data_IF_686511485365
#
_entry.id   IF_686511485365
#
_cell.length_a   1.000
_cell.length_b   1.000
_cell.length_c   1.000
_cell.angle_alpha   90.00
_cell.angle_beta   90.00
_cell.angle_gamma   90.00
#
_symmetry.space_group_name_H-M   'P 1'
#
loop_
_entity.id
_entity.type
_entity.pdbx_description
1 polymer ?
#
# COMPACT_ATOMS: atom_id res chain seq x y z
N UNK A 1 24.35 -56.94 -39.65
CA UNK A 1 24.22 -55.78 -40.12
C UNK A 1 25.70 -55.72 -41.43
N UNK A 2 25.75 -55.76 -42.84
CA UNK A 2 26.82 -55.76 -43.16
C UNK A 2 27.40 -54.41 -43.66
N UNK A 3 28.61 -53.75 -43.46
CA UNK A 3 28.84 -52.46 -43.55
C UNK A 3 28.92 -52.03 -45.14
N UNK A 4 28.61 -50.98 -44.85
CA UNK A 4 28.43 -50.28 -46.81
C UNK A 4 29.53 -50.20 -47.56
N UNK A 5 29.15 -50.88 -49.09
CA UNK A 5 30.10 -50.83 -49.87
C UNK A 5 29.91 -49.79 -50.74
N UNK A 6 31.06 -48.89 -51.18
CA UNK A 6 31.17 -47.96 -51.62
C UNK A 6 32.01 -46.33 -51.34
N UNK A 7 31.80 -45.69 -52.23
CA UNK A 7 32.48 -44.22 -51.57
C UNK A 7 31.31 -43.20 -50.83
N UNK A 8 31.61 -43.40 -49.41
CA UNK A 8 30.92 -42.27 -48.67
C UNK A 8 31.25 -41.13 -49.05
N UNK A 9 30.04 -40.04 -49.37
CA UNK A 9 30.15 -38.87 -49.14
C UNK A 9 29.13 -38.16 -48.03
N UNK A 10 30.44 -37.00 -47.10
CA UNK A 10 29.64 -36.85 -45.80
C UNK A 10 29.49 -34.90 -46.34
N UNK A 11 28.41 -34.56 -46.36
CA UNK A 11 28.43 -33.33 -46.90
C UNK A 11 27.60 -32.77 -45.27
N UNK A 12 28.42 -31.27 -44.55
CA UNK A 12 28.41 -31.03 -43.38
C UNK A 12 28.74 -29.54 -43.28
N UNK A 13 27.87 -28.42 -42.74
CA UNK A 13 28.49 -27.24 -42.55
C UNK A 13 28.95 -27.62 -40.77
N UNK A 14 30.25 -26.37 -40.64
CA UNK A 14 31.00 -26.23 -40.28
C UNK A 14 31.37 -24.60 -40.21
N UNK A 15 31.97 -24.26 -38.87
CA UNK A 15 32.80 -23.38 -38.69
C UNK A 15 34.16 -23.20 -39.21
N UNK A 16 34.50 -22.67 -39.77
CA UNK A 16 36.11 -22.15 -40.31
C UNK A 16 37.24 -21.57 -39.46
N UNK A 17 37.74 -22.31 -38.70
CA UNK A 17 38.49 -21.42 -37.50
C UNK A 17 39.97 -20.78 -38.00
N UNK A 18 40.16 -19.89 -37.94
CA UNK A 18 41.42 -19.25 -37.91
C UNK A 18 42.67 -20.04 -37.42
N UNK A 19 44.13 -19.96 -38.18
CA UNK A 19 45.41 -20.86 -37.66
C UNK A 19 45.88 -20.47 -36.87
N UNK A 20 44.67 -19.17 -35.58
CA UNK A 20 45.23 -18.92 -34.46
C UNK A 20 45.09 -20.21 -33.60
N UNK A 21 45.87 -19.95 -32.56
CA UNK A 21 45.60 -21.08 -31.08
C UNK A 21 45.55 -20.26 -30.17
N UNK A 22 44.48 -20.69 -29.50
CA UNK A 22 43.69 -19.95 -28.13
C UNK A 22 42.55 -20.70 -27.97
N UNK A 23 41.39 -20.05 -27.32
CA UNK A 23 40.47 -20.61 -27.01
C UNK A 23 39.06 -19.60 -27.58
N UNK A 24 38.36 -20.13 -27.47
CA UNK A 24 36.71 -19.06 -28.64
C UNK A 24 36.08 -18.65 -27.59
N UNK A 25 35.78 -17.64 -27.81
CA UNK A 25 34.86 -16.70 -27.13
C UNK A 25 33.71 -15.98 -28.35
N UNK A 26 32.98 -14.98 -27.67
CA UNK A 26 32.01 -14.26 -28.91
C UNK A 26 32.51 -13.78 -29.81
N UNK A 27 33.79 -13.48 -30.01
CA UNK A 27 34.84 -12.62 -30.70
C UNK A 27 35.34 -13.65 -32.06
N UNK A 28 35.03 -14.74 -32.20
CA UNK A 28 35.22 -15.44 -32.86
C UNK A 28 34.11 -15.89 -33.64
N UNK A 29 32.90 -15.50 -33.72
CA UNK A 29 31.56 -15.66 -34.30
C UNK A 29 31.77 -14.04 -35.44
N UNK A 30 31.40 -13.97 -36.62
CA UNK A 30 30.87 -13.22 -37.01
C UNK A 30 29.86 -12.14 -35.99
N UNK A 31 30.02 -11.15 -36.29
CA UNK A 31 29.13 -9.99 -35.99
C UNK A 31 27.63 -9.82 -36.01
N UNK A 32 27.36 -10.50 -37.86
CA UNK A 32 26.02 -10.71 -38.01
C UNK A 32 25.05 -11.56 -36.88
N UNK A 33 25.99 -12.59 -36.14
CA UNK A 33 25.10 -13.48 -35.80
C UNK A 33 24.87 -13.62 -34.25
N UNK A 34 25.52 -12.25 -33.63
CA UNK A 34 24.68 -11.36 -32.54
C UNK A 34 23.61 -11.38 -31.91
N UNK A 35 22.84 -11.11 -32.99
CA UNK A 35 21.73 -10.43 -32.50
C UNK A 35 20.71 -11.70 -32.35
N UNK A 36 20.78 -12.26 -33.49
CA UNK A 36 19.58 -13.12 -33.74
C UNK A 36 19.34 -14.61 -33.32
N UNK A 37 20.63 -14.42 -31.83
CA UNK A 37 20.74 -16.26 -31.00
C UNK A 37 21.31 -16.84 -32.13
N UNK A 38 21.95 -16.78 -33.03
CA UNK A 38 22.43 -17.32 -34.09
C UNK A 38 24.11 -18.51 -33.77
N UNK A 39 24.75 -17.66 -32.75
CA UNK A 39 25.84 -18.48 -31.77
C UNK A 39 25.16 -19.69 -31.26
N UNK A 40 25.82 -21.12 -31.61
CA UNK A 40 25.19 -22.13 -31.67
C UNK A 40 25.40 -22.45 -30.19
N UNK A 41 24.54 -23.59 -29.31
CA UNK A 41 24.74 -24.58 -28.08
C UNK A 41 25.66 -25.71 -28.24
N UNK A 42 26.36 -25.68 -27.61
CA UNK A 42 26.98 -27.04 -27.52
C UNK A 42 26.47 -27.73 -26.37
N UNK A 43 26.36 -29.05 -26.80
CA UNK A 43 25.75 -30.06 -25.86
C UNK A 43 26.91 -31.22 -25.97
N UNK A 44 27.49 -31.41 -24.40
CA UNK A 44 28.06 -32.19 -24.08
C UNK A 44 27.64 -33.53 -24.23
N UNK A 45 28.31 -35.00 -23.99
CA UNK A 45 28.43 -36.17 -23.98
C UNK A 45 27.54 -36.38 -22.81
N UNK A 46 27.32 -35.46 -21.38
CA UNK A 46 27.21 -35.74 -20.55
C UNK A 46 25.43 -35.34 -20.24
N UNK A 47 24.73 -34.67 -21.79
CA UNK A 47 23.94 -33.83 -21.78
C UNK A 47 23.54 -32.27 -21.14
N UNK A 48 24.43 -31.99 -20.54
CA UNK A 48 24.12 -30.39 -20.26
C UNK A 48 24.90 -29.74 -21.63
N UNK A 49 24.09 -28.67 -21.46
CA UNK A 49 23.89 -27.61 -22.82
C UNK A 49 24.77 -26.32 -22.41
N UNK A 50 25.84 -25.55 -23.06
CA UNK A 50 26.54 -24.84 -22.96
C UNK A 50 26.76 -23.80 -24.22
N UNK A 51 25.94 -22.62 -23.27
CA UNK A 51 26.02 -21.41 -24.77
C UNK A 51 27.35 -20.79 -24.57
N UNK A 52 27.56 -21.26 -25.98
CA UNK A 52 28.77 -20.85 -26.84
C UNK A 52 29.10 -19.58 -26.67
N UNK A 53 28.34 -18.44 -26.68
CA UNK A 53 27.96 -17.12 -26.51
C UNK A 53 28.67 -16.33 -25.43
N UNK A 54 28.26 -17.12 -23.77
CA UNK A 54 29.06 -16.76 -22.57
C UNK A 54 29.90 -18.06 -21.97
N UNK A 55 30.67 -18.87 -23.09
CA UNK A 55 31.50 -19.39 -22.92
C UNK A 55 33.04 -19.68 -23.42
N UNK A 56 33.99 -20.01 -22.56
CA UNK A 56 35.60 -19.73 -22.76
C UNK A 56 35.71 -21.19 -23.06
N UNK A 57 35.52 -21.40 -24.50
CA UNK A 57 35.78 -22.67 -24.70
C UNK A 57 37.58 -23.34 -25.73
N UNK A 58 37.76 -23.81 -24.64
CA UNK A 58 39.10 -24.52 -25.29
C UNK A 58 39.48 -26.20 -25.99
N UNK A 59 38.05 -26.30 -26.76
CA UNK A 59 38.36 -26.98 -27.44
C UNK A 59 39.36 -27.54 -28.51
N UNK A 60 39.55 -28.37 -28.89
CA UNK A 60 40.33 -28.40 -30.00
C UNK A 60 40.11 -27.98 -31.66
N UNK A 61 40.91 -27.42 -32.21
CA UNK A 61 39.92 -27.59 -33.25
C UNK A 61 40.28 -29.06 -34.24
N UNK A 62 39.39 -29.38 -35.42
CA UNK A 62 39.66 -30.49 -36.13
C UNK A 62 39.53 -29.66 -38.21
N UNK A 63 40.51 -29.74 -38.53
CA UNK A 63 40.31 -29.74 -40.09
C UNK A 63 39.10 -30.21 -40.89
N UNK A 64 38.28 -30.29 -41.55
CA UNK A 64 37.75 -30.87 -42.55
C UNK A 64 38.65 -32.05 -43.79
N UNK A 65 38.55 -32.99 -43.37
CA UNK A 65 39.43 -33.92 -44.25
C UNK A 65 40.98 -34.20 -44.32
N UNK A 66 41.36 -33.91 -42.83
CA UNK A 66 42.31 -34.40 -42.51
C UNK A 66 42.67 -35.80 -41.53
N UNK A 67 43.81 -36.29 -41.81
CA UNK A 67 43.70 -37.45 -40.89
C UNK A 67 42.86 -37.41 -39.98
N UNK A 68 42.69 -38.54 -39.43
CA UNK A 68 41.75 -39.05 -38.25
C UNK A 68 42.84 -38.65 -37.00
N UNK A 69 41.69 -37.87 -36.21
CA UNK A 69 41.61 -37.98 -34.56
C UNK A 69 43.39 -36.99 -34.74
N UNK A 70 43.53 -35.93 -35.55
CA UNK A 70 44.56 -34.92 -35.69
C UNK A 70 43.57 -33.66 -35.15
N UNK A 71 44.53 -33.21 -33.99
CA UNK A 71 43.40 -31.97 -33.42
C UNK A 71 44.66 -30.63 -33.14
N UNK A 72 44.28 -29.73 -33.85
CA UNK A 72 45.07 -28.14 -33.18
C UNK A 72 44.40 -27.50 -32.59
N UNK A 73 44.92 -26.09 -32.05
CA UNK A 73 44.77 -24.63 -31.64
C UNK A 73 44.00 -24.88 -30.32
N UNK A 74 44.10 -26.08 -29.35
CA UNK A 74 43.73 -25.83 -28.22
C UNK A 74 44.96 -25.42 -27.25
N UNK A 75 44.79 -24.61 -26.85
CA UNK A 75 45.40 -23.90 -25.35
C UNK A 75 44.87 -23.88 -24.33
N UNK A 76 44.96 -24.72 -23.15
CA UNK A 76 44.72 -24.99 -22.33
C UNK A 76 45.49 -24.76 -21.43
N UNK A 77 44.72 -23.53 -20.38
CA UNK A 77 45.29 -23.12 -19.30
C UNK A 77 45.97 -24.47 -18.05
N UNK A 78 47.15 -23.89 -17.40
CA UNK A 78 47.61 -25.10 -16.62
C UNK A 78 46.95 -24.98 -15.35
N UNK A 79 46.37 -26.06 -14.18
CA UNK A 79 45.86 -25.40 -13.03
C UNK A 79 46.46 -24.18 -12.13
N UNK A 80 48.06 -24.01 -12.23
CA UNK A 80 48.47 -23.51 -12.15
C UNK A 80 49.02 -21.63 -12.41
N UNK A 81 48.29 -21.51 -13.67
CA UNK A 81 48.63 -20.68 -14.32
C UNK A 81 47.70 -19.62 -14.18
N UNK A 82 47.49 -18.20 -13.97
CA UNK A 82 46.37 -17.39 -14.26
C UNK A 82 46.19 -17.16 -15.88
N UNK A 83 45.08 -16.93 -15.44
CA UNK A 83 44.20 -16.41 -16.85
C UNK A 83 44.01 -15.02 -16.47
N UNK A 84 44.14 -14.00 -17.36
CA UNK A 84 44.18 -12.86 -17.24
C UNK A 84 43.09 -12.41 -18.22
N UNK A 85 42.10 -11.89 -18.24
CA UNK A 85 41.01 -11.64 -19.31
C UNK A 85 40.32 -9.92 -18.80
N UNK A 86 40.00 -9.24 -20.48
CA UNK A 86 39.21 -8.09 -20.30
C UNK A 86 38.18 -8.96 -20.80
N UNK A 87 36.99 -8.27 -20.03
CA UNK A 87 35.63 -8.80 -20.25
C UNK A 87 34.30 -7.71 -20.25
N UNK A 88 33.81 -7.77 -20.89
CA UNK A 88 32.47 -7.21 -21.00
C UNK A 88 31.45 -7.64 -20.87
N UNK A 89 30.24 -7.33 -20.25
CA UNK A 89 28.65 -7.97 -19.91
C UNK A 89 27.69 -7.40 -20.11
N UNK A 90 26.30 -7.81 -20.03
CA UNK A 90 25.46 -6.72 -20.12
C UNK A 90 24.62 -7.33 -18.63
N UNK A 91 24.42 -6.16 -18.00
CA UNK A 91 23.58 -6.17 -16.77
C UNK A 91 22.24 -6.32 -16.75
N UNK A 92 21.28 -7.06 -16.37
CA UNK A 92 20.15 -6.76 -16.00
C UNK A 92 19.85 -5.36 -15.61
N UNK A 93 18.44 -5.24 -15.91
CA UNK A 93 17.25 -4.06 -15.72
C UNK A 93 16.32 -4.19 -15.11
N UNK A 94 15.23 -4.00 -14.48
CA UNK A 94 14.58 -3.56 -14.23
C UNK A 94 13.28 -2.41 -14.37
N UNK A 95 12.36 -2.19 -15.14
CA UNK A 95 11.63 -1.02 -15.69
C UNK A 95 10.14 -1.20 -15.23
N UNK A 96 9.84 -0.31 -15.12
CA UNK A 96 7.81 0.08 -14.97
C UNK A 96 7.59 0.32 -16.40
N UNK A 97 6.18 -0.17 -16.19
CA UNK A 97 5.32 0.81 -17.78
C UNK A 97 4.61 1.84 -16.84
N UNK A 98 4.36 2.69 -16.60
CA UNK A 98 3.28 3.86 -16.17
C UNK A 98 2.00 4.43 -16.86
N UNK A 99 0.86 4.62 -16.48
CA UNK A 99 0.06 5.88 -17.11
C UNK A 99 0.23 6.87 -16.71
N UNK A 100 0.71 7.74 -17.32
CA UNK A 100 0.03 9.31 -17.06
C UNK A 100 -0.91 10.03 -16.78
N UNK A 101 -1.17 10.84 -16.00
CA UNK A 101 -2.43 11.72 -16.26
C UNK A 101 -2.93 12.23 -17.35
N UNK A 102 -1.79 12.32 -18.37
CA UNK A 102 -2.20 12.82 -19.79
C UNK A 102 -2.79 11.48 -20.26
N UNK A 103 -2.45 10.50 -20.15
CA UNK A 103 -3.03 9.01 -20.64
C UNK A 103 -2.22 8.56 -21.57
N UNK A 104 -0.97 9.16 -21.20
CA UNK A 104 -0.19 8.56 -22.17
C UNK A 104 0.79 7.50 -21.49
N UNK A 105 0.78 6.11 -22.06
CA UNK A 105 1.80 5.32 -21.87
C UNK A 105 3.22 5.33 -21.69
N UNK A 106 3.84 5.60 -20.54
CA UNK A 106 5.58 5.96 -20.13
C UNK A 106 6.42 4.17 -20.00
N UNK A 107 7.51 3.89 -20.25
CA UNK A 107 8.34 3.36 -19.72
C UNK A 107 9.11 4.50 -19.09
N UNK A 108 9.32 3.63 -17.80
CA UNK A 108 10.37 4.07 -16.87
C UNK A 108 11.44 3.18 -16.64
N UNK A 109 12.50 3.49 -17.71
CA UNK A 109 13.84 2.90 -17.36
C UNK A 109 14.46 2.78 -15.73
N UNK A 110 14.29 1.30 -16.03
CA UNK A 110 15.70 1.49 -14.23
C UNK A 110 17.23 1.35 -14.76
N UNK A 111 17.67 1.66 -13.54
CA UNK A 111 19.50 1.56 -14.06
C UNK A 111 19.66 0.12 -14.12
N UNK A 112 20.92 -0.38 -14.85
CA UNK A 112 21.38 -1.67 -15.31
C UNK A 112 22.51 -1.96 -13.79
N UNK A 113 22.11 -2.94 -13.36
CA UNK A 113 23.10 -3.34 -12.21
C UNK A 113 22.88 -4.94 -11.87
N UNK A 114 23.89 -5.30 -11.16
CA UNK A 114 24.26 -7.02 -10.93
C UNK A 114 22.97 -6.97 -9.90
N UNK A 115 22.40 -6.91 -9.01
CA UNK A 115 21.22 -6.86 -8.27
C UNK A 115 20.35 -5.33 -8.56
N UNK A 116 19.38 -5.39 -9.91
CA UNK A 116 18.85 -4.30 -10.14
C UNK A 116 17.52 -3.89 -9.41
N UNK A 117 16.79 -2.66 -9.48
CA UNK A 117 16.00 -2.08 -8.50
C UNK A 117 14.78 -1.76 -9.38
N UNK A 118 13.90 -1.65 -8.82
CA UNK A 118 12.76 -0.87 -9.75
C UNK A 118 12.76 0.07 -9.40
N UNK A 119 12.27 1.69 -10.71
CA UNK A 119 12.71 2.74 -10.57
C UNK A 119 11.72 3.03 -9.06
N UNK A 120 11.42 4.26 -8.48
CA UNK A 120 10.57 4.88 -7.53
C UNK A 120 9.76 5.15 -8.69
N UNK A 121 8.18 5.05 -7.74
CA UNK A 121 6.83 5.52 -8.70
C UNK A 121 6.68 6.81 -8.83
N UNK A 122 6.34 7.57 -9.64
CA UNK A 122 5.95 8.92 -10.03
C UNK A 122 4.56 9.31 -9.40
N UNK A 123 5.05 10.11 -8.71
CA UNK A 123 3.84 10.91 -8.37
C UNK A 123 2.26 11.26 -9.09
N UNK A 124 2.61 11.66 -10.52
CA UNK A 124 1.54 11.65 -11.67
C UNK A 124 1.46 10.66 -12.28
N UNK A 125 1.95 9.57 -11.71
CA UNK A 125 1.34 8.24 -12.90
C UNK A 125 1.36 7.00 -12.41
N UNK A 126 0.37 6.05 -12.79
CA UNK A 126 -0.20 5.00 -12.23
C UNK A 126 0.97 4.14 -13.01
N UNK A 127 1.20 2.82 -12.41
CA UNK A 127 2.14 1.79 -12.61
C UNK A 127 1.44 0.56 -12.75
N UNK A 128 1.27 0.34 -14.19
CA UNK A 128 0.23 -1.07 -14.29
C UNK A 128 1.14 -1.84 -14.64
N UNK A 129 2.34 -2.02 -15.18
CA UNK A 129 3.38 -3.20 -15.04
C UNK A 129 4.64 -2.81 -14.12
N UNK A 130 5.08 -3.66 -14.00
CA UNK A 130 6.10 -4.44 -13.31
C UNK A 130 7.47 -5.26 -14.75
N UNK A 131 8.65 -5.16 -15.20
CA UNK A 131 9.01 -5.48 -16.10
C UNK A 131 10.61 -5.80 -15.72
N UNK A 132 10.78 -7.09 -15.63
CA UNK A 132 12.06 -7.53 -15.16
C UNK A 132 12.81 -8.32 -16.89
N UNK A 133 13.73 -7.19 -16.82
CA UNK A 133 14.74 -7.43 -18.31
C UNK A 133 15.79 -8.18 -17.84
N UNK A 134 15.99 -9.65 -18.10
CA UNK A 134 17.36 -9.82 -17.94
C UNK A 134 18.91 -9.13 -18.84
N UNK A 135 20.06 -10.19 -18.19
CA UNK A 135 21.01 -9.66 -18.43
C UNK A 135 21.26 -10.30 -20.23
N UNK A 136 21.35 -9.05 -21.46
CA UNK A 136 21.30 -9.21 -22.53
C UNK A 136 20.02 -10.57 -23.03
N UNK A 137 19.17 -10.02 -23.57
CA UNK A 137 17.77 -9.85 -23.71
C UNK A 137 17.58 -10.63 -25.47
N UNK A 138 18.53 -12.34 -25.78
CA UNK A 138 18.17 -12.31 -27.36
C UNK A 138 16.87 -12.54 -27.84
N UNK A 139 15.90 -12.62 -26.78
CA UNK A 139 14.62 -12.82 -27.43
C UNK A 139 13.49 -11.99 -26.35
N UNK A 140 12.46 -11.66 -27.10
CA UNK A 140 11.28 -10.93 -26.04
C UNK A 140 11.10 -11.71 -25.04
N UNK A 141 10.72 -12.99 -25.41
CA UNK A 141 9.96 -14.17 -24.41
C UNK A 141 11.19 -14.30 -22.93
N UNK A 142 12.00 -13.78 -23.09
CA UNK A 142 12.94 -13.67 -21.24
C UNK A 142 12.47 -12.70 -20.71
N UNK A 143 11.73 -11.84 -21.39
CA UNK A 143 11.38 -10.33 -20.44
C UNK A 143 10.12 -10.64 -19.93
N UNK A 144 10.51 -10.84 -18.53
CA UNK A 144 8.94 -10.94 -17.37
C UNK A 144 8.20 -9.44 -17.44
N UNK A 145 7.02 -10.07 -17.94
CA UNK A 145 6.30 -8.42 -16.89
C UNK A 145 5.41 -9.08 -16.43
N UNK A 146 4.90 -8.53 -15.14
CA UNK A 146 3.92 -8.70 -14.44
C UNK A 146 3.11 -7.23 -14.13
N UNK A 147 1.67 -7.84 -14.45
CA UNK A 147 0.81 -6.67 -14.70
C UNK A 147 0.52 -6.73 -12.95
N UNK A 148 0.37 -5.64 -12.52
CA UNK A 148 0.15 -4.76 -11.25
C UNK A 148 -1.83 -4.48 -10.76
N UNK A 149 -2.06 -5.28 -10.00
CA UNK A 149 -3.28 -5.16 -10.15
C UNK A 149 -4.26 -3.93 -9.33
N UNK A 150 -4.73 -3.08 -9.75
CA UNK A 150 -5.45 -1.53 -9.29
C UNK A 150 -6.82 -1.88 -8.91
N UNK A 151 -7.03 -2.50 -8.26
CA UNK A 151 -8.52 -2.94 -7.55
C UNK A 151 -9.40 -1.61 -7.37
N UNK A 152 -10.54 -1.15 -8.22
CA UNK A 152 -11.10 0.21 -7.96
C UNK A 152 -12.53 -0.47 -7.10
N UNK A 153 -12.32 0.47 -6.00
CA UNK A 153 -13.27 0.25 -4.88
C UNK A 153 -14.35 0.94 -5.78
N UNK A 154 -15.77 1.16 -6.01
CA UNK A 154 -17.22 2.21 -5.95
C UNK A 154 -17.35 2.41 -4.33
N UNK A 155 -18.48 3.12 -4.51
CA UNK A 155 -18.74 3.89 -3.30
C UNK A 155 -19.93 2.92 -2.74
N UNK A 156 -20.72 2.32 -3.39
CA UNK A 156 -21.29 0.73 -2.83
C UNK A 156 -20.67 -0.38 -2.50
N UNK A 157 -19.31 -0.30 -3.14
CA UNK A 157 -18.35 -1.44 -2.58
C UNK A 157 -17.74 -1.12 -1.15
N UNK A 158 -17.33 0.12 -0.59
CA UNK A 158 -16.91 0.97 0.11
C UNK A 158 -18.03 0.63 1.38
N UNK A 159 -19.20 1.14 1.33
CA UNK A 159 -20.34 0.72 2.13
C UNK A 159 -20.69 -0.58 2.17
N UNK A 160 -20.40 -1.77 1.72
CA UNK A 160 -20.62 -3.20 1.65
C UNK A 160 -19.24 -3.49 2.65
N UNK A 161 -17.96 -2.85 2.16
CA UNK A 161 -17.17 -3.25 3.30
C UNK A 161 -17.34 -2.43 4.69
N UNK A 162 -17.44 -1.45 4.62
CA UNK A 162 -17.97 -0.88 6.16
C UNK A 162 -19.25 -1.57 6.93
N UNK A 163 -20.23 -2.51 6.41
CA UNK A 163 -21.19 -2.80 7.15
C UNK A 163 -20.43 -4.54 7.15
N UNK A 164 -19.78 -4.63 7.15
CA UNK A 164 -18.84 -6.58 7.07
C UNK A 164 -17.72 -5.66 8.02
N UNK A 165 -17.00 -4.54 8.04
CA UNK A 165 -16.35 -4.22 9.41
C UNK A 165 -16.93 -3.87 10.56
N UNK A 166 -17.90 -3.09 10.23
CA UNK A 166 -18.95 -3.23 11.46
C UNK A 166 -19.48 -4.41 12.49
N UNK A 167 -19.85 -5.04 11.59
CA UNK A 167 -20.20 -6.61 12.18
C UNK A 167 -19.40 -7.32 12.44
N UNK A 168 -17.97 -6.96 12.04
CA UNK A 168 -16.75 -8.17 12.67
C UNK A 168 -16.46 -7.22 14.06
N UNK A 169 -16.79 -5.66 13.80
CA UNK A 169 -16.19 -5.18 15.50
C UNK A 169 -17.06 -5.62 16.07
N UNK A 170 -18.60 -5.66 15.86
CA UNK A 170 -19.73 -6.02 16.89
C UNK A 170 -19.50 -7.34 17.41
N UNK A 171 -18.89 -8.56 16.59
CA UNK A 171 -18.70 -9.62 17.14
C UNK A 171 -17.34 -10.00 17.85
N UNK A 172 -16.85 -9.23 17.46
CA UNK A 172 -15.01 -8.97 17.93
C UNK A 172 -15.59 -8.95 19.52
N UNK A 173 -16.20 -7.64 19.68
CA UNK A 173 -15.75 -6.58 20.89
C UNK A 173 -17.12 -8.01 21.67
N UNK A 174 -18.14 -8.35 21.54
CA UNK A 174 -19.11 -9.64 22.38
C UNK A 174 -17.99 -10.55 22.86
N UNK A 175 -17.25 -11.18 21.46
CA UNK A 175 -16.73 -12.68 21.83
C UNK A 175 -15.45 -12.19 22.65
N UNK A 176 -14.81 -11.27 22.77
CA UNK A 176 -13.83 -10.71 23.56
C UNK A 176 -14.69 -10.45 25.32
N UNK A 177 -15.52 -9.51 25.46
CA UNK A 177 -16.39 -9.63 26.26
C UNK A 177 -16.85 -11.47 27.05
N UNK A 178 -17.14 -12.01 26.40
CA UNK A 178 -17.44 -13.70 26.45
C UNK A 178 -16.20 -14.19 27.30
N UNK A 179 -15.56 -14.04 26.71
CA UNK A 179 -13.64 -14.47 27.29
C UNK A 179 -13.31 -14.17 28.39
N UNK A 180 -13.94 -12.53 28.53
CA UNK A 180 -13.65 -12.04 29.98
C UNK A 180 -14.85 -12.43 31.17
N UNK A 181 -15.83 -12.55 30.97
CA UNK A 181 -16.68 -13.17 31.05
C UNK A 181 -16.61 -14.69 32.10
N UNK A 182 -16.19 -15.68 31.10
CA UNK A 182 -15.26 -17.01 30.86
C UNK A 182 -14.24 -17.00 31.96
N UNK A 183 -13.31 -16.48 31.52
CA UNK A 183 -12.22 -16.30 32.39
C UNK A 183 -12.31 -15.57 34.20
N UNK A 184 -13.40 -14.82 33.99
CA UNK A 184 -13.54 -14.33 35.59
C UNK A 184 -14.10 -15.08 36.51
N UNK A 185 -13.18 -15.55 37.60
CA UNK A 185 -13.72 -16.52 38.60
C UNK A 185 -14.95 -15.64 39.62
N UNK A 186 -16.17 -16.22 40.03
CA UNK A 186 -16.78 -16.07 40.80
C UNK A 186 -16.71 -17.19 42.34
N UNK A 187 -15.97 -16.59 43.25
CA UNK A 187 -15.79 -17.84 44.34
C UNK A 187 -17.30 -17.95 45.48
N UNK A 188 -17.21 -19.24 46.29
CA UNK A 188 -18.25 -18.92 47.23
C UNK A 188 -17.92 -17.98 48.25
N UNK A 189 -18.71 -18.65 49.15
CA UNK A 189 -18.29 -17.54 50.32
C UNK A 189 -17.08 -17.75 51.85
N UNK A 190 -16.45 -19.17 50.75
CA UNK A 190 -15.29 -19.50 51.14
C UNK A 190 -13.83 -18.97 50.64
N UNK A 191 -14.13 -18.02 49.85
CA UNK A 191 -13.13 -17.56 48.93
C UNK A 191 -12.04 -18.81 48.44
N UNK A 192 -12.33 -19.78 48.03
CA UNK A 192 -11.56 -20.89 47.77
C UNK A 192 -12.27 -21.86 46.96
N UNK A 193 -13.69 -22.03 46.40
CA UNK A 193 -14.30 -22.92 45.54
C UNK A 193 -14.85 -22.04 44.41
N UNK A 194 -14.50 -21.47 43.31
CA UNK A 194 -14.76 -21.38 42.47
C UNK A 194 -16.58 -21.86 41.88
N UNK A 195 -17.58 -21.15 41.67
CA UNK A 195 -18.97 -21.31 41.37
C UNK A 195 -18.61 -21.41 39.69
N UNK A 196 -19.46 -23.29 39.76
CA UNK A 196 -19.96 -23.52 38.44
C UNK A 196 -20.80 -22.50 37.82
N UNK A 197 -20.16 -22.10 36.18
CA UNK A 197 -21.12 -21.40 35.20
C UNK A 197 -21.89 -22.21 34.34
N UNK A 198 -23.33 -22.11 34.65
CA UNK A 198 -24.05 -22.44 33.91
C UNK A 198 -24.74 -21.75 32.60
N UNK A 199 -24.40 -20.48 32.53
CA UNK A 199 -24.71 -19.71 31.80
C UNK A 199 -24.27 -18.57 31.64
N UNK A 200 -23.90 -17.45 30.50
CA UNK A 200 -23.61 -16.03 30.79
C UNK A 200 -23.99 -15.39 29.85
N UNK A 201 -24.53 -14.12 30.26
CA UNK A 201 -25.13 -13.35 29.36
C UNK A 201 -24.03 -11.70 29.30
N UNK A 202 -23.61 -11.62 27.80
CA UNK A 202 -22.67 -10.21 28.02
C UNK A 202 -23.15 -9.26 27.04
N UNK A 203 -22.76 -8.36 26.76
CA UNK A 203 -23.61 -6.98 26.42
C UNK A 203 -22.11 -6.18 26.62
N UNK A 204 -22.41 -5.40 25.07
CA UNK A 204 -21.18 -4.13 25.38
C UNK A 204 -21.37 -2.97 25.50
N UNK A 205 -22.73 -2.91 26.42
CA UNK A 205 -23.08 -1.73 26.55
C UNK A 205 -23.23 -0.17 25.79
N UNK A 206 -23.49 -0.83 24.60
CA UNK A 206 -24.09 0.25 23.19
C UNK A 206 -25.22 0.51 22.92
N UNK A 207 -26.39 -0.23 23.69
CA UNK A 207 -28.06 -0.13 24.05
C UNK A 207 -28.44 -0.83 25.22
N UNK A 208 -29.67 -0.76 24.92
CA UNK A 208 -30.43 -1.45 25.78
C UNK A 208 -31.17 -2.59 25.33
N UNK A 209 -31.08 -3.12 24.37
CA UNK A 209 -31.64 -4.58 23.89
C UNK A 209 -31.47 -5.91 24.36
N UNK A 210 -30.27 -6.36 25.55
CA UNK A 210 -30.44 -7.46 26.10
C UNK A 210 -31.41 -6.66 27.40
N UNK A 211 -31.79 -5.60 28.10
CA UNK A 211 -32.80 -5.24 28.89
C UNK A 211 -33.82 -4.84 29.49
N UNK A 212 -34.75 -5.29 30.40
CA UNK A 212 -35.77 -5.08 30.59
C UNK A 212 -36.32 -4.02 31.10
N UNK A 213 -36.43 -2.85 29.58
CA UNK A 213 -36.13 -1.54 29.84
C UNK A 213 -37.83 -1.00 30.63
N UNK A 214 -38.83 -2.31 30.12
CA UNK A 214 -40.25 -1.20 30.89
C UNK A 214 -40.51 -1.96 32.64
N UNK A 215 -39.17 -2.41 33.01
CA UNK A 215 -39.70 -2.41 33.97
C UNK A 215 -39.36 -1.04 35.00
N UNK A 216 -40.43 -1.02 36.16
CA UNK A 216 -39.91 0.32 37.26
C UNK A 216 -38.41 0.43 37.50
N UNK A 217 -38.07 -1.24 37.67
CA UNK A 217 -36.79 -0.98 38.71
C UNK A 217 -35.69 -1.06 37.36
N UNK A 218 -35.99 -0.27 36.33
CA UNK A 218 -34.93 -0.03 35.11
C UNK A 218 -34.51 1.12 35.72
N UNK A 219 -33.14 1.89 36.80
CA UNK A 219 -32.70 2.59 36.88
C UNK A 219 -31.23 2.86 36.61
N UNK A 220 -30.87 2.09 35.39
CA UNK A 220 -29.49 2.29 34.69
C UNK A 220 -29.62 3.53 33.68
N UNK A 221 -28.08 3.48 33.29
CA UNK A 221 -27.96 4.72 31.84
C UNK A 221 -26.40 4.18 31.53
N UNK A 222 -26.67 3.73 29.94
CA UNK A 222 -25.25 3.54 29.23
C UNK A 222 -24.43 4.45 28.58
N UNK A 223 -23.22 4.89 28.66
CA UNK A 223 -22.38 5.79 28.22
C UNK A 223 -20.89 5.18 28.31
N UNK A 224 -20.66 5.50 26.96
CA UNK A 224 -19.48 5.28 26.27
C UNK A 224 -18.92 3.73 26.26
N UNK A 225 -19.80 2.64 26.15
CA UNK A 225 -19.60 1.02 26.19
C UNK A 225 -19.60 1.14 27.51
N UNK A 226 -19.83 1.64 28.89
CA UNK A 226 -19.97 1.57 30.23
C UNK A 226 -21.80 1.60 31.36
N UNK A 227 -21.88 0.39 31.63
CA UNK A 227 -23.40 0.89 32.62
C UNK A 227 -23.12 1.72 33.67
N UNK A 228 -23.65 2.48 34.20
CA UNK A 228 -23.90 3.74 34.77
C UNK A 228 -25.12 3.80 35.70
N UNK A 229 -25.06 4.45 37.03
CA UNK A 229 -26.32 4.80 37.46
C UNK A 229 -27.36 5.51 37.03
N UNK A 230 -28.73 5.54 37.04
CA UNK A 230 -29.22 6.33 35.93
C UNK A 230 -29.19 7.67 36.13
N UNK A 231 -29.03 8.59 35.09
CA UNK A 231 -28.68 10.28 34.50
C UNK A 231 -29.95 10.73 34.21
N UNK A 232 -29.85 11.75 34.65
CA UNK A 232 -31.58 12.23 34.53
C UNK A 232 -30.33 13.98 33.63
N UNK A 233 -30.18 13.38 32.09
CA UNK A 233 -29.68 14.89 31.05
C UNK A 233 -30.98 15.45 30.98
N UNK A 234 -30.61 16.90 31.43
CA UNK A 234 -31.78 18.03 30.55
C UNK A 234 -30.66 18.84 29.58
N UNK A 235 -31.22 19.80 28.86
CA UNK A 235 -30.47 20.53 27.84
C UNK A 235 -31.48 21.94 28.71
N UNK A 236 -30.45 22.69 28.42
CA UNK A 236 -30.54 23.87 28.59
C UNK A 236 -30.58 25.16 27.52
N UNK A 237 -31.54 25.82 27.09
CA UNK A 237 -30.69 26.89 26.08
C UNK A 237 -30.15 28.01 26.67
N UNK A 238 -29.34 28.50 26.66
CA UNK A 238 -28.70 29.66 26.57
C UNK A 238 -29.08 31.02 26.35
N UNK A 239 -29.23 31.92 26.97
CA UNK A 239 -30.08 32.92 26.78
C UNK A 239 -28.95 34.48 26.71
N UNK A 240 -28.48 35.09 25.93
CA UNK A 240 -27.59 36.33 26.15
C UNK A 240 -27.98 37.04 27.29
N UNK A 241 -27.43 37.48 28.01
CA UNK A 241 -27.53 38.12 29.04
C UNK A 241 -27.83 39.56 28.67
N UNK A 242 -27.15 39.81 28.10
CA UNK A 242 -27.27 41.33 27.61
C UNK A 242 -27.88 41.38 26.09
N UNK A 243 -28.48 42.22 25.73
CA UNK A 243 -29.29 42.22 24.38
C UNK A 243 -28.20 43.55 23.89
N UNK A 244 -26.80 43.68 24.34
CA UNK A 244 -26.40 44.88 23.24
C UNK A 244 -25.58 44.22 22.06
N UNK A 245 -26.15 42.85 21.80
CA UNK A 245 -25.92 43.04 20.36
C UNK A 245 -27.40 43.27 19.85
N UNK A 246 -27.26 43.73 18.31
CA UNK A 246 -28.49 44.36 17.57
C UNK A 246 -29.36 43.09 17.66
N UNK A 247 -30.86 43.48 17.93
CA UNK A 247 -31.78 42.38 18.15
C UNK A 247 -31.91 42.41 16.02
N UNK A 248 -31.94 40.90 15.79
CA UNK A 248 -32.20 41.40 14.61
C UNK A 248 -33.76 41.64 14.22
N UNK A 249 -33.99 42.90 13.51
CA UNK A 249 -35.11 43.47 12.80
C UNK A 249 -35.51 42.49 12.40
N UNK A 250 -36.83 42.37 13.24
CA UNK A 250 -38.10 41.67 12.96
C UNK A 250 -39.12 41.84 11.54
N UNK A 251 -38.17 41.11 10.40
CA UNK A 251 -39.67 41.06 9.75
C UNK A 251 -39.63 39.93 8.61
N UNK A 252 -38.21 40.10 7.69
CA UNK A 252 -38.50 39.09 6.72
C UNK A 252 -36.85 38.33 6.56
N UNK A 253 -36.55 37.80 7.83
CA UNK A 253 -35.11 36.91 7.93
C UNK A 253 -35.54 35.54 8.09
N UNK A 254 -34.92 34.82 7.04
CA UNK A 254 -34.91 32.98 7.62
C UNK A 254 -34.49 33.14 8.99
N UNK A 255 -35.02 31.81 9.67
CA UNK A 255 -34.76 31.84 10.94
C UNK A 255 -33.09 31.26 11.29
N UNK A 256 -32.19 31.43 10.33
CA UNK A 256 -30.48 31.56 11.34
C UNK A 256 -30.19 32.66 11.58
N UNK A 257 -30.44 32.82 12.89
CA UNK A 257 -30.18 34.08 13.82
C UNK A 257 -28.49 34.29 13.68
N UNK A 258 -28.25 34.97 12.82
CA UNK A 258 -26.41 35.34 13.15
C UNK A 258 -26.26 36.57 13.69
N UNK A 259 -25.69 36.29 15.46
CA UNK A 259 -25.34 37.43 16.09
C UNK A 259 -23.80 38.16 15.60
N UNK A 260 -24.08 39.01 14.89
CA UNK A 260 -23.01 39.64 14.41
C UNK A 260 -22.24 40.48 15.74
N UNK A 261 -21.38 40.93 15.98
CA UNK A 261 -20.16 41.82 16.85
C UNK A 261 -20.40 42.87 15.50
N UNK A 262 -20.61 44.15 15.84
CA UNK A 262 -20.53 45.39 14.95
C UNK A 262 -19.38 45.43 15.00
N UNK A 263 -19.06 45.81 13.42
CA UNK A 263 -17.70 45.90 13.46
C UNK A 263 -17.16 47.36 13.68
N UNK A 264 -16.10 47.27 14.36
CA UNK A 264 -15.32 48.82 14.51
C UNK A 264 -14.83 49.19 13.43
N UNK A 265 -15.49 49.88 12.94
CA UNK A 265 -14.75 50.86 11.59
C UNK A 265 -13.43 51.26 12.18
N UNK A 266 -12.38 51.17 12.05
CA UNK A 266 -10.93 51.75 12.04
C UNK A 266 -10.35 51.82 10.61
N UNK A 267 -10.35 53.71 10.73
CA UNK A 267 -9.80 54.04 9.35
C UNK A 267 -8.28 53.38 9.10
N UNK A 268 -7.99 52.60 8.36
CA UNK A 268 -5.98 52.30 8.62
C UNK A 268 -5.77 53.61 7.32
N UNK A 269 -6.02 54.02 6.73
CA UNK A 269 -5.23 55.26 5.98
C UNK A 269 -5.99 56.54 5.73
N UNK A 270 -6.03 57.65 5.93
CA UNK A 270 -6.32 58.83 5.75
C UNK A 270 -5.56 59.72 4.85
N UNK A 271 -5.84 60.75 4.07
CA UNK A 271 -5.11 61.56 3.43
C UNK A 271 -5.82 63.39 3.19
N UNK A 272 -5.30 63.76 4.62
CA UNK A 272 -6.17 65.35 4.79
C UNK A 272 -5.84 65.96 4.12
N UNK A 273 -5.04 65.98 3.37
CA UNK A 273 -4.49 67.26 1.71
C UNK A 273 -3.79 67.07 0.60
N UNK A 274 -4.86 67.13 -0.27
CA UNK A 274 -3.90 66.88 -1.79
C UNK A 274 -3.97 68.20 -2.89
N UNK A 275 -3.41 68.62 -3.68
CA UNK A 275 -3.02 69.72 -4.42
C UNK A 275 -3.75 68.64 -6.34
N UNK A 276 -3.45 67.19 -6.38
CA UNK A 276 -3.70 66.59 -7.36
C UNK A 276 -4.17 65.36 -7.45
N UNK A 277 -5.52 64.95 -7.98
CA UNK A 277 -5.69 63.47 -7.44
C UNK A 277 -4.88 62.46 -8.11
N UNK A 278 -3.86 62.04 -7.90
CA UNK A 278 -3.15 60.62 -8.35
C UNK A 278 -3.41 59.44 -7.17
N UNK A 279 -4.00 58.49 -7.88
CA UNK A 279 -3.75 57.67 -6.90
C UNK A 279 -2.07 56.72 -6.56
N UNK A 280 -2.16 56.93 -5.01
CA UNK A 280 -0.82 56.83 -4.32
C UNK A 280 -0.66 55.45 -4.28
N UNK A 281 -1.57 54.58 -4.26
CA UNK A 281 -0.95 53.07 -4.25
C UNK A 281 -2.20 52.13 -5.10
N UNK A 282 -1.77 51.50 -6.19
CA UNK A 282 -2.57 50.63 -7.17
C UNK A 282 -3.64 49.79 -5.73
N UNK A 283 -5.19 50.17 -6.58
CA UNK A 283 -5.94 49.60 -5.94
C UNK A 283 -6.38 48.04 -5.59
N UNK A 284 -5.15 47.02 -5.67
CA UNK A 284 -5.04 45.33 -5.61
C UNK A 284 -4.39 45.38 -4.11
N UNK A 285 -3.81 46.62 -3.50
CA UNK A 285 -3.25 46.27 -2.20
C UNK A 285 -3.90 46.54 -0.50
N UNK A 286 -4.86 46.75 -1.20
CA UNK A 286 -6.03 46.95 0.02
C UNK A 286 -6.03 45.52 0.16
N UNK A 287 -5.28 45.55 1.75
CA UNK A 287 -5.42 43.60 2.50
C UNK A 287 -6.54 43.48 2.72
N UNK A 288 -7.41 42.28 1.68
CA UNK A 288 -8.51 42.10 2.65
C UNK A 288 -8.19 40.88 3.82
N UNK A 289 -8.55 41.49 5.08
CA UNK A 289 -8.61 40.65 6.37
C UNK A 289 -9.34 39.51 6.11
N UNK A 290 -9.27 38.02 5.26
CA UNK A 290 -10.23 37.46 5.58
C UNK A 290 -9.24 36.39 6.89
N UNK A 291 -10.27 36.38 7.77
CA UNK A 291 -9.62 35.60 8.81
C UNK A 291 -10.82 34.19 9.34
N UNK A 292 -10.37 33.28 9.75
CA UNK A 292 -11.54 32.17 10.22
C UNK A 292 -11.52 31.98 11.71
N UNK A 293 -12.73 32.25 12.08
CA UNK A 293 -12.89 32.24 13.91
C UNK A 293 -13.55 30.66 13.86
N UNK A 294 -12.09 30.23 14.66
CA UNK A 294 -12.45 28.90 15.35
C UNK A 294 -13.43 29.40 16.87
N UNK A 295 -15.21 29.02 16.77
CA UNK A 295 -15.34 28.94 18.28
C UNK A 295 -15.30 27.17 19.05
N UNK A 296 -14.66 27.88 20.00
CA UNK A 296 -15.15 26.69 21.40
C UNK A 296 -15.34 26.76 22.22
N UNK A 297 -16.83 25.78 22.58
CA UNK A 297 -17.52 25.06 21.65
C UNK A 297 -18.08 25.29 20.39
N UNK A 298 -18.23 24.08 19.28
CA UNK A 298 -18.72 24.81 18.08
C UNK A 298 -20.37 24.67 17.77
N UNK A 299 -20.88 24.07 19.29
CA UNK A 299 -22.35 24.17 19.48
C UNK A 299 -23.14 24.76 20.87
N UNK A 300 -23.95 25.68 20.67
CA UNK A 300 -24.33 26.18 21.79
C UNK A 300 -25.41 24.87 22.99
N UNK A 301 -25.17 24.09 22.18
CA UNK A 301 -26.02 22.93 23.77
C UNK A 301 -25.18 22.43 24.72
N UNK A 302 -25.65 23.46 25.59
CA UNK A 302 -25.33 23.15 27.07
C UNK A 302 -26.01 22.03 27.83
N UNK A 303 -25.75 21.05 28.52
CA UNK A 303 -26.56 19.78 29.39
C UNK A 303 -26.16 19.77 30.68
N UNK A 304 -27.00 19.91 31.55
CA UNK A 304 -26.34 19.50 33.00
C UNK A 304 -26.62 18.00 33.46
N UNK A 305 -25.70 17.36 34.30
CA UNK A 305 -26.14 16.10 34.76
C UNK A 305 -26.50 15.78 35.69
N UNK A 306 -27.62 15.39 36.28
CA UNK A 306 -27.76 15.51 37.79
C UNK A 306 -27.51 13.34 37.81
N UNK A 307 -26.48 13.17 38.61
CA UNK A 307 -26.61 11.68 39.00
C UNK A 307 -26.90 11.63 40.29
N UNK A 308 -27.61 10.65 41.22
CA UNK A 308 -27.94 10.40 42.04
C UNK A 308 -26.94 9.86 42.67
N UNK A 309 -26.78 10.41 44.47
CA UNK A 309 -25.64 10.31 45.55
C UNK A 309 -25.28 8.60 45.01
N UNK A 310 -24.07 8.40 44.91
CA UNK A 310 -23.41 7.08 45.09
C UNK A 310 -23.78 6.28 46.31
N UNK A 311 -24.56 5.62 46.31
CA UNK A 311 -24.85 4.16 47.20
C UNK A 311 -24.76 3.09 47.05
N UNK A 312 -23.29 2.53 47.26
CA UNK A 312 -23.11 1.48 46.88
C UNK A 312 -23.63 0.60 46.91
N UNK A 313 -24.72 0.45 45.84
CA UNK A 313 -25.56 -0.71 45.69
C UNK A 313 -24.82 -1.92 45.07
N UNK A 314 -24.47 -3.16 45.58
CA UNK A 314 -24.18 -4.47 45.02
C UNK A 314 -25.36 -5.07 44.30
N UNK A 315 -25.24 -5.29 42.59
CA UNK A 315 -26.57 -5.70 42.23
C UNK A 315 -26.18 -7.18 42.20
N UNK A 316 -27.03 -7.93 43.04
CA UNK A 316 -27.47 -8.70 43.10
C UNK A 316 -28.03 -9.11 41.98
N UNK A 317 -27.58 -10.13 41.03
CA UNK A 317 -28.12 -10.71 39.95
C UNK A 317 -29.47 -11.85 40.63
N UNK A 318 -30.62 -11.78 41.03
CA UNK A 318 -31.61 -12.63 41.28
C UNK A 318 -31.44 -13.66 40.14
N UNK A 319 -31.11 -14.80 40.32
CA UNK A 319 -31.61 -16.01 39.35
C UNK A 319 -32.92 -16.47 39.71
N UNK A 320 -33.96 -16.07 39.08
CA UNK A 320 -35.15 -17.10 39.40
C UNK A 320 -35.44 -18.05 39.00
N UNK A 321 -34.91 -19.14 40.17
CA UNK A 321 -35.35 -20.31 39.61
C UNK A 321 -37.04 -20.77 39.92
N UNK A 322 -37.42 -21.12 38.38
CA UNK A 322 -38.69 -21.93 38.45
C UNK A 322 -38.86 -23.48 38.43
N UNK A 323 -39.38 -23.85 39.18
CA UNK A 323 -40.00 -25.38 39.28
C UNK A 323 -40.20 -25.97 38.41
#
# INVERSE_FOLDING_TARGET
MCAPRGQTVVLFEAYQHSTTTGYFNVDSYPTSQYTDGEIPVFKSTDGMQYSLRDSIDFRPTRTAGTTANTYFGAKIPLPYEPMELTYQYYLPRRDKIVLTSSKELKVINGIPSKNPKYPSDQSDAMTLFTIDIPAYTASHKYVAAKALDHKRYTMRDIGKLEQRIKNVEYYSALSMAEKKAKDSAILYEDNATEKEKYGMVVDNFTGFDVADTKSRDFVCSVDEGKLRPYTKTTNFNLVPSDRSFTAPDYTNMPKKCVWTIPPGEKIINNQTAATKNVAVIPSVLSGKFEGDVNLFPSTDHYFSVDSPTRTATTVRASTYSSH
#
